data_IF_616053952539
#
_entry.id   IF_616053952539
#
_cell.length_a   1.000
_cell.length_b   1.000
_cell.length_c   1.000
_cell.angle_alpha   90.00
_cell.angle_beta   90.00
_cell.angle_gamma   90.00
#
_symmetry.space_group_name_H-M   'P 1'
#
loop_
_entity.id
_entity.type
_entity.pdbx_description
1 polymer ?
#
# COMPACT_ATOMS: atom_id res chain seq x y z
N UNK A 1 -1.64 -12.02 55.15
CA UNK A 1 -2.17 -11.65 54.02
C UNK A 1 -1.82 -11.30 52.50
N UNK A 2 -1.28 -11.83 51.65
CA UNK A 2 0.02 -12.18 50.57
C UNK A 2 -1.37 -11.78 49.34
N UNK A 3 -1.18 -10.14 48.45
CA UNK A 3 -1.92 -9.92 47.60
C UNK A 3 -1.15 -10.55 46.26
N UNK A 4 -1.93 -11.57 45.35
CA UNK A 4 -1.23 -12.35 44.75
C UNK A 4 -1.45 -11.38 43.24
N UNK A 5 -0.76 -10.04 42.79
CA UNK A 5 -0.62 -9.33 41.85
C UNK A 5 -0.60 -10.49 40.95
N UNK A 6 -1.64 -11.09 40.06
CA UNK A 6 -1.74 -11.90 38.63
C UNK A 6 -1.30 -10.85 37.69
N UNK A 7 0.24 -10.97 37.13
CA UNK A 7 0.84 -10.77 36.01
C UNK A 7 -0.27 -10.76 34.57
N UNK A 8 -1.02 -9.92 34.34
CA UNK A 8 -1.58 -9.84 33.03
C UNK A 8 -0.78 -9.70 31.94
N UNK A 9 -0.49 -11.30 31.37
CA UNK A 9 0.49 -10.98 30.34
C UNK A 9 -0.59 -10.00 28.80
N UNK A 10 0.38 -9.26 28.61
CA UNK A 10 -0.64 -8.58 27.21
C UNK A 10 -0.26 -9.58 25.81
N UNK A 11 -1.87 -10.04 25.76
CA UNK A 11 -2.15 -10.37 24.56
C UNK A 11 -2.38 -9.89 23.49
N UNK A 12 -1.60 -8.93 23.08
CA UNK A 12 -1.24 -8.07 22.28
C UNK A 12 -0.36 -8.73 21.13
N UNK A 13 0.39 -9.09 21.57
CA UNK A 13 1.86 -9.15 20.58
C UNK A 13 1.97 -10.48 19.60
N UNK A 14 0.38 -11.07 20.04
CA UNK A 14 0.73 -12.24 19.09
C UNK A 14 -0.21 -12.25 17.96
N UNK A 15 -1.11 -11.14 17.66
CA UNK A 15 -1.78 -10.73 16.87
C UNK A 15 -0.48 -10.06 15.66
N UNK A 16 0.52 -9.37 16.19
CA UNK A 16 0.94 -8.69 14.57
C UNK A 16 2.36 -9.32 14.48
N UNK A 17 2.43 -10.79 14.61
CA UNK A 17 3.30 -11.82 13.60
C UNK A 17 3.13 -12.63 12.38
N UNK A 18 3.83 -12.77 11.65
CA UNK A 18 3.30 -14.18 10.89
C UNK A 18 3.55 -15.44 11.29
N UNK A 19 3.53 -16.59 10.79
CA UNK A 19 3.86 -18.01 11.01
C UNK A 19 5.10 -18.39 11.52
N UNK A 20 5.97 -17.23 11.21
CA UNK A 20 7.77 -17.61 11.05
C UNK A 20 7.84 -16.98 12.21
N UNK A 21 7.52 -15.95 13.29
CA UNK A 21 7.87 -15.38 14.28
C UNK A 21 8.01 -13.66 13.59
N UNK A 22 7.93 -12.95 12.13
CA UNK A 22 8.34 -12.35 11.60
C UNK A 22 7.17 -10.99 12.11
N UNK A 23 7.56 -9.74 12.39
CA UNK A 23 6.17 -9.05 12.85
C UNK A 23 5.81 -8.40 11.10
N UNK A 24 4.37 -8.48 11.62
CA UNK A 24 3.45 -8.06 10.13
C UNK A 24 3.81 -6.98 9.75
N UNK A 25 4.47 -6.77 8.61
CA UNK A 25 4.18 -5.15 8.15
C UNK A 25 2.79 -5.03 6.76
N UNK A 26 2.72 -3.85 6.36
CA UNK A 26 1.74 -3.61 5.79
C UNK A 26 2.08 -2.76 4.04
N UNK A 27 2.04 -3.56 3.03
CA UNK A 27 2.70 -2.83 1.23
C UNK A 27 1.13 -2.43 1.07
N UNK A 28 1.19 -1.20 0.80
CA UNK A 28 0.22 -0.92 -0.46
C UNK A 28 1.29 -0.04 -1.69
N UNK A 29 0.68 -0.87 -2.93
CA UNK A 29 0.66 -0.26 -4.34
C UNK A 29 0.10 0.80 -4.73
N UNK A 30 0.74 1.53 -5.56
CA UNK A 30 -0.43 1.97 -6.64
C UNK A 30 0.86 2.09 -7.89
N UNK A 31 0.14 1.18 -8.49
CA UNK A 31 1.41 1.04 -9.44
C UNK A 31 1.05 2.18 -11.06
N UNK A 32 1.86 2.20 -11.61
CA UNK A 32 1.83 2.90 -12.81
C UNK A 32 3.58 3.80 -12.28
N UNK A 33 4.34 4.27 -13.19
CA UNK A 33 5.94 5.70 -13.56
C UNK A 33 5.38 6.89 -12.31
N UNK A 34 3.89 6.74 -11.99
CA UNK A 34 3.25 8.06 -11.50
C UNK A 34 3.08 7.88 -9.98
N UNK A 35 2.81 6.17 -9.41
CA UNK A 35 2.49 5.80 -8.49
C UNK A 35 3.27 6.04 -7.14
N UNK A 36 3.53 5.04 -6.26
CA UNK A 36 4.77 4.63 -5.23
C UNK A 36 4.05 3.29 -4.61
N UNK A 37 5.35 2.67 -3.72
CA UNK A 37 5.10 1.96 -2.67
C UNK A 37 5.23 2.65 -1.12
N UNK A 38 3.90 2.16 -0.29
CA UNK A 38 4.44 2.36 0.90
C UNK A 38 4.17 1.58 1.76
N UNK A 39 5.48 1.08 3.13
CA UNK A 39 5.35 0.44 4.02
C UNK A 39 4.98 0.51 5.59
N UNK A 40 4.13 0.28 6.12
CA UNK A 40 3.49 0.24 7.38
C UNK A 40 3.64 -0.36 8.48
N UNK A 41 4.10 -0.50 9.72
CA UNK A 41 4.00 -1.27 10.85
C UNK A 41 2.50 -1.82 11.52
N UNK A 42 2.29 -2.60 12.30
CA UNK A 42 0.96 -3.13 12.94
C UNK A 42 0.71 -1.87 13.85
N UNK A 43 1.52 -0.68 14.32
CA UNK A 43 0.79 0.61 14.53
C UNK A 43 0.55 1.34 13.84
N UNK A 44 0.66 1.74 12.57
CA UNK A 44 0.17 2.22 11.24
C UNK A 44 1.68 3.76 11.38
N UNK A 45 2.37 3.18 11.89
CA UNK A 45 3.78 3.82 11.50
C UNK A 45 4.14 3.93 10.62
N UNK A 46 4.70 4.92 9.54
CA UNK A 46 5.50 4.46 8.15
C UNK A 46 6.86 3.77 8.35
N UNK A 47 6.95 2.66 8.06
CA UNK A 47 8.31 2.16 7.96
C UNK A 47 8.83 2.71 6.96
N UNK A 48 8.73 2.93 5.73
CA UNK A 48 9.19 3.47 4.58
C UNK A 48 8.18 3.99 3.24
N UNK A 49 8.76 4.90 2.72
CA UNK A 49 7.47 5.26 1.66
C UNK A 49 8.16 5.81 0.37
N UNK A 50 8.16 5.13 -0.95
CA UNK A 50 8.97 5.95 -1.85
C UNK A 50 7.83 6.18 -3.12
N UNK A 51 8.08 7.09 -4.43
CA UNK A 51 7.48 7.20 -5.61
C UNK A 51 8.01 5.86 -5.82
N UNK A 52 7.21 5.55 -7.10
CA UNK A 52 7.66 4.02 -7.82
C UNK A 52 9.06 4.34 -8.83
N UNK A 53 9.67 2.89 -8.01
CA UNK A 53 11.21 3.06 -8.96
C UNK A 53 11.17 2.84 -10.10
N UNK A 54 12.57 3.17 -10.91
CA UNK A 54 12.37 3.38 -12.38
C UNK A 54 12.23 2.70 -13.16
N UNK A 55 13.32 1.55 -12.50
CA UNK A 55 13.70 -0.22 -12.95
C UNK A 55 12.70 -1.13 -12.42
N UNK A 56 13.17 -2.12 -13.46
CA UNK A 56 12.40 -3.75 -13.04
C UNK A 56 13.34 -3.85 -11.57
N UNK A 57 14.41 -3.97 -11.54
CA UNK A 57 15.52 -4.15 -10.77
C UNK A 57 15.42 -3.73 -9.10
N UNK A 58 15.38 -2.28 -9.47
CA UNK A 58 14.88 -1.09 -8.32
C UNK A 58 13.76 -1.75 -7.37
N UNK A 59 12.88 -2.24 -8.60
CA UNK A 59 11.33 -2.64 -7.79
C UNK A 59 11.66 -4.01 -7.34
N UNK A 60 12.62 -4.92 -7.70
CA UNK A 60 12.76 -5.66 -7.11
C UNK A 60 13.37 -5.89 -5.46
N UNK A 61 14.34 -4.98 -5.65
CA UNK A 61 15.35 -4.58 -4.45
C UNK A 61 14.52 -4.32 -3.26
N UNK A 62 13.60 -2.76 -3.53
CA UNK A 62 12.91 -2.41 -3.21
C UNK A 62 11.85 -3.39 -2.38
N UNK A 63 10.64 -4.07 -2.97
CA UNK A 63 10.39 -5.29 -2.39
C UNK A 63 11.17 -6.33 -1.24
N UNK A 64 12.00 -6.87 -1.96
CA UNK A 64 12.63 -7.87 -0.96
C UNK A 64 13.17 -7.34 -0.13
N UNK A 65 13.75 -5.94 0.14
CA UNK A 65 14.04 -5.50 1.60
C UNK A 65 12.93 -5.11 2.59
N UNK A 66 11.40 -5.44 2.22
CA UNK A 66 10.13 -4.96 2.91
C UNK A 66 9.76 -6.44 2.99
N UNK A 67 9.93 -7.46 2.45
CA UNK A 67 9.90 -8.71 2.36
C UNK A 67 9.09 -9.55 3.38
N UNK A 68 9.95 -9.13 4.37
CA UNK A 68 9.69 -10.33 5.72
C UNK A 68 8.62 -9.72 6.24
N UNK A 69 7.56 -10.64 6.94
CA UNK A 69 6.05 -10.62 7.28
C UNK A 69 5.10 -9.78 6.91
N UNK A 70 5.92 -9.51 4.88
CA UNK A 70 4.51 -8.56 4.57
C UNK A 70 3.41 -8.74 3.69
N UNK A 71 2.57 -8.41 3.91
CA UNK A 71 1.01 -8.28 3.34
C UNK A 71 1.00 -7.23 2.34
N UNK A 72 0.65 -7.58 0.75
CA UNK A 72 -0.13 -6.24 0.17
C UNK A 72 -0.91 -6.25 -0.24
N UNK A 73 -1.58 -5.37 -0.34
CA UNK A 73 -2.83 -4.52 -1.54
C UNK A 73 -1.42 -4.10 -2.30
N UNK A 74 -2.10 -4.58 -3.85
CA UNK A 74 -1.86 -3.82 -4.93
C UNK A 74 -3.25 -3.36 -6.05
N UNK A 75 -2.98 -1.90 -5.99
CA UNK A 75 -4.32 -1.35 -6.84
C UNK A 75 -4.55 -2.20 -8.07
N UNK A 76 -5.48 -2.26 -8.17
CA UNK A 76 -6.07 -3.17 -9.88
C UNK A 76 -6.70 -1.83 -10.32
N UNK A 77 -6.20 -1.58 -11.80
CA UNK A 77 -6.50 -0.40 -12.52
C UNK A 77 -7.57 -1.08 -13.56
N UNK A 78 -7.57 -2.51 -13.76
CA UNK A 78 -7.68 -3.20 -15.18
C UNK A 78 -7.24 -3.01 -16.21
N UNK A 79 -7.85 -3.67 -17.48
CA UNK A 79 -6.24 -3.43 -18.35
C UNK A 79 -6.97 -2.65 -19.36
N UNK A 80 -7.17 -1.70 -19.02
CA UNK A 80 -6.79 -0.19 -19.83
C UNK A 80 -7.51 1.04 -19.44
N UNK A 81 -7.31 2.10 -19.72
CA UNK A 81 -8.06 3.23 -19.83
C UNK A 81 -8.22 3.76 -20.93
N UNK A 82 -9.73 3.55 -21.16
CA UNK A 82 -10.64 4.38 -22.28
C UNK A 82 -9.57 5.66 -23.19
N UNK A 83 -9.61 5.38 -23.86
CA UNK A 83 -8.71 6.46 -24.96
C UNK A 83 -7.21 6.85 -24.90
N UNK A 84 -6.99 5.96 -23.69
CA UNK A 84 -5.64 5.87 -23.50
C UNK A 84 -4.56 5.09 -25.29
N UNK A 85 -3.40 5.54 -25.63
CA UNK A 85 -2.77 5.07 -26.69
C UNK A 85 -2.38 3.51 -26.36
N UNK A 86 -2.27 2.38 -27.23
CA UNK A 86 -1.83 1.32 -27.28
C UNK A 86 -0.55 1.23 -26.75
N UNK A 87 0.37 1.90 -26.94
CA UNK A 87 1.37 2.02 -26.46
C UNK A 87 1.93 2.27 -24.85
N UNK A 88 0.52 3.45 -24.22
CA UNK A 88 0.64 3.96 -23.15
C UNK A 88 0.20 2.34 -22.34
N UNK A 89 -0.64 1.66 -22.97
CA UNK A 89 -1.19 0.71 -22.22
C UNK A 89 -0.40 -0.63 -22.28
N UNK A 90 0.55 -1.11 -23.58
CA UNK A 90 1.49 -1.93 -23.27
C UNK A 90 2.88 -1.51 -22.00
N UNK A 91 2.83 0.07 -22.03
CA UNK A 91 4.11 0.05 -20.82
C UNK A 91 3.75 0.14 -19.40
N UNK A 92 2.28 0.10 -19.51
CA UNK A 92 1.48 0.12 -17.78
C UNK A 92 1.28 -1.42 -18.00
N UNK A 93 1.00 -2.22 -18.89
CA UNK A 93 0.86 -3.64 -18.43
C UNK A 93 1.79 -4.69 -18.03
N UNK A 94 2.93 -3.58 -19.05
CA UNK A 94 4.85 -4.80 -18.44
C UNK A 94 5.00 -4.10 -17.05
N UNK A 95 4.85 -3.06 -16.88
CA UNK A 95 5.14 -2.84 -15.81
C UNK A 95 4.34 -2.84 -14.31
N UNK A 96 2.75 -3.54 -14.44
CA UNK A 96 2.15 -4.11 -13.55
C UNK A 96 2.62 -5.50 -13.60
N UNK A 97 3.32 -5.90 -14.89
CA UNK A 97 3.79 -8.05 -15.06
C UNK A 97 5.18 -8.04 -13.81
N UNK A 98 5.76 -6.64 -13.87
CA UNK A 98 7.29 -6.14 -13.26
C UNK A 98 6.86 -6.37 -11.60
N UNK A 99 5.82 -5.64 -10.87
CA UNK A 99 5.42 -5.98 -9.85
C UNK A 99 4.99 -6.82 -9.48
N UNK A 100 3.66 -7.92 -10.07
CA UNK A 100 3.48 -9.05 -9.49
C UNK A 100 4.50 -10.00 -9.43
N UNK A 101 5.49 -9.89 -10.93
CA UNK A 101 6.30 -10.99 -10.45
C UNK A 101 7.45 -10.60 -9.21
N UNK A 102 7.72 -9.33 -9.29
CA UNK A 102 8.58 -8.89 -7.88
C UNK A 102 7.97 -9.80 -6.55
N UNK A 103 6.73 -9.30 -6.49
CA UNK A 103 5.59 -9.81 -5.26
C UNK A 103 6.14 -10.53 -5.35
N UNK A 104 5.13 -11.77 -6.11
CA UNK A 104 5.43 -13.64 -6.02
C UNK A 104 7.15 -14.02 -5.89
N UNK A 105 8.02 -13.61 -6.81
CA UNK A 105 9.86 -13.76 -6.44
C UNK A 105 9.74 -13.33 -4.80
N UNK A 106 9.29 -12.98 -4.28
CA UNK A 106 9.78 -12.38 -2.69
C UNK A 106 8.89 -13.00 -1.86
N UNK A 107 7.43 -13.94 -2.09
CA UNK A 107 6.88 -15.23 -1.11
C UNK A 107 6.19 -13.79 -0.61
N UNK A 108 5.53 -12.58 -1.38
CA UNK A 108 4.55 -12.12 -0.28
C UNK A 108 2.79 -12.06 -0.89
N UNK A 109 2.66 -12.32 -0.37
CA UNK A 109 0.81 -12.70 -0.15
C UNK A 109 0.35 -11.18 -0.42
N UNK A 110 -0.40 -11.12 -1.98
CA UNK A 110 -0.83 -10.18 -2.64
C UNK A 110 -2.02 -10.24 -2.83
N UNK A 111 -3.11 -9.50 -2.35
CA UNK A 111 -4.49 -9.57 -2.37
C UNK A 111 -4.63 -7.65 -3.96
N UNK A 112 -5.25 -8.04 -5.16
CA UNK A 112 -5.25 -6.65 -5.67
C UNK A 112 -6.91 -6.38 -5.37
N UNK A 113 -6.89 -5.08 -5.76
CA UNK A 113 -8.36 -4.26 -4.96
C UNK A 113 -8.41 -3.10 -6.13
N UNK A 114 -10.03 -3.18 -6.25
CA UNK A 114 -10.22 -1.93 -7.44
C UNK A 114 -9.54 -0.55 -7.00
N UNK A 115 -9.90 0.72 -7.22
CA UNK A 115 -9.75 2.21 -6.58
C UNK A 115 -11.15 2.56 -6.29
N UNK A 116 -12.27 1.81 -6.37
CA UNK A 116 -13.59 2.31 -5.79
C UNK A 116 -13.19 1.56 -4.90
N UNK A 117 -12.83 0.28 -4.45
CA UNK A 117 -13.35 -0.48 -2.49
C UNK A 117 -12.11 0.31 -2.14
N UNK A 118 -10.75 0.56 -2.02
CA UNK A 118 -10.16 1.30 -0.94
C UNK A 118 -10.51 2.41 -0.94
N UNK A 119 -10.99 3.61 -2.02
CA UNK A 119 -11.19 4.65 -1.64
C UNK A 119 -13.01 5.05 -1.21
N UNK A 120 -13.77 4.11 -1.47
CA UNK A 120 -14.56 3.69 -0.48
C UNK A 120 -14.58 3.80 0.79
N UNK A 121 -13.56 2.66 1.51
CA UNK A 121 -12.91 2.58 2.85
C UNK A 121 -12.76 3.91 3.87
N UNK A 122 -12.73 5.03 2.66
CA UNK A 122 -12.46 6.48 3.26
C UNK A 122 -12.78 7.56 2.96
N UNK A 123 -13.90 6.70 2.46
CA UNK A 123 -15.37 7.63 2.16
C UNK A 123 -14.88 9.04 1.30
N UNK A 124 -13.68 7.94 0.44
CA UNK A 124 -13.44 9.17 -0.97
C UNK A 124 -14.02 8.88 -1.86
N UNK A 125 -15.18 9.89 -2.94
CA UNK A 125 -15.74 9.36 -3.93
C UNK A 125 -15.58 10.31 -4.91
N UNK A 126 -14.82 10.15 -6.12
CA UNK A 126 -14.68 11.48 -7.45
C UNK A 126 -15.89 11.67 -7.40
N UNK A 127 -16.77 13.57 -7.12
CA UNK A 127 -17.85 13.80 -7.79
C UNK A 127 -17.83 13.33 -9.29
N UNK A 128 -19.03 13.64 -9.77
CA UNK A 128 -19.17 13.73 -10.92
C UNK A 128 -18.40 14.34 -12.23
N UNK A 129 -18.48 15.28 -11.81
CA UNK A 129 -18.42 16.62 -12.56
C UNK A 129 -16.58 17.28 -11.37
N UNK A 130 -16.03 16.83 -10.51
CA UNK A 130 -15.05 16.59 -10.11
C UNK A 130 -13.73 16.43 -11.12
N UNK A 131 -12.61 17.85 -11.04
CA UNK A 131 -11.98 17.42 -12.10
C UNK A 131 -10.38 16.47 -11.20
N UNK A 132 -10.16 15.88 -12.13
CA UNK A 132 -9.22 14.51 -11.75
C UNK A 132 -8.05 15.19 -10.88
N UNK A 133 -7.39 16.47 -10.90
CA UNK A 133 -6.43 16.83 -10.21
C UNK A 133 -7.18 17.14 -8.87
N UNK A 134 -8.70 17.78 -8.32
CA UNK A 134 -8.41 18.40 -7.69
C UNK A 134 -8.26 17.43 -6.68
N UNK A 135 -9.55 16.17 -7.04
CA UNK A 135 -10.02 14.96 -6.38
C UNK A 135 -8.74 13.95 -6.03
N UNK A 136 -7.46 14.13 -6.69
CA UNK A 136 -6.31 13.47 -6.11
C UNK A 136 -5.32 14.46 -5.09
N UNK A 137 -5.72 15.95 -5.15
CA UNK A 137 -5.55 16.45 -3.91
C UNK A 137 -5.95 16.22 -2.66
N UNK A 138 -7.17 15.67 -3.07
CA UNK A 138 -8.45 15.42 -1.72
C UNK A 138 -7.90 14.36 -1.19
N UNK A 139 -7.23 13.26 -1.99
CA UNK A 139 -6.40 11.75 -1.86
C UNK A 139 -5.08 12.25 -0.46
N UNK A 140 -4.69 13.26 -1.62
CA UNK A 140 -2.95 13.22 -0.86
C UNK A 140 -3.66 14.27 0.47
N UNK A 141 -4.71 15.18 0.64
CA UNK A 141 -4.87 15.66 1.87
C UNK A 141 -4.87 14.69 2.98
N UNK A 142 -5.88 13.68 2.50
CA UNK A 142 -6.34 12.53 3.39
C UNK A 142 -5.35 11.81 4.09
N UNK A 143 -4.50 11.56 2.99
CA UNK A 143 -2.88 10.72 3.68
C UNK A 143 -2.26 11.51 4.69
N UNK A 144 -2.23 12.67 4.19
CA UNK A 144 -1.40 13.80 5.00
C UNK A 144 -1.83 13.72 6.92
N UNK A 145 -3.34 14.11 6.45
CA UNK A 145 -3.63 13.72 7.65
C UNK A 145 -3.34 12.78 8.68
N UNK A 146 -3.40 11.59 8.20
CA UNK A 146 -3.45 10.16 8.49
C UNK A 146 -1.61 10.08 8.47
N UNK A 147 -0.85 10.78 8.16
CA UNK A 147 0.53 10.40 8.49
C UNK A 147 1.14 11.33 8.11
N UNK A 148 0.99 12.53 9.73
CA UNK A 148 1.46 13.75 9.75
C UNK A 148 2.98 13.61 9.47
N UNK A 149 3.89 13.35 10.19
CA UNK A 149 5.31 13.10 10.16
C UNK A 149 5.92 12.50 8.72
N UNK A 150 4.69 12.46 7.58
CA UNK A 150 5.83 11.87 6.21
C UNK A 150 5.52 12.97 5.13
N UNK A 151 6.51 13.54 4.60
CA UNK A 151 6.12 14.37 3.09
C UNK A 151 5.23 13.46 2.30
N UNK A 152 3.91 13.60 2.40
CA UNK A 152 2.83 13.02 1.31
C UNK A 152 3.06 13.92 0.25
N UNK A 153 3.25 13.55 -1.10
CA UNK A 153 3.52 13.70 -2.01
C UNK A 153 1.92 13.34 -3.02
N UNK A 154 1.67 13.70 -4.72
CA UNK A 154 0.86 13.08 -5.35
C UNK A 154 1.39 11.43 -5.62
N UNK A 155 2.48 11.39 -5.76
CA UNK A 155 3.30 10.03 -6.00
C UNK A 155 3.33 9.17 -4.67
N UNK A 156 2.85 9.27 -3.46
CA UNK A 156 2.86 8.48 -2.69
C UNK A 156 1.53 8.45 -1.99
N UNK A 157 0.78 9.32 -1.99
CA UNK A 157 -0.11 9.48 -1.47
C UNK A 157 -1.73 8.12 -1.45
N UNK A 158 -1.77 7.84 -2.55
CA UNK A 158 -2.60 6.98 -3.15
C UNK A 158 -2.19 5.30 -2.37
N UNK A 159 -0.36 5.36 -2.77
CA UNK A 159 0.23 3.50 -1.86
C UNK A 159 0.05 4.41 -0.32
N UNK A 160 0.36 5.01 0.27
CA UNK A 160 -0.18 5.16 1.79
C UNK A 160 -1.48 5.06 2.42
N UNK A 161 -2.89 5.17 1.29
CA UNK A 161 -3.90 5.04 1.74
C UNK A 161 -3.98 3.53 1.55
N UNK A 162 -3.43 3.21 0.93
CA UNK A 162 -3.42 1.45 -0.63
C UNK A 162 -3.00 0.81 1.31
N UNK A 163 -1.99 1.40 1.63
CA UNK A 163 -1.28 -0.08 2.71
C UNK A 163 -1.92 0.72 4.39
N UNK A 164 -2.61 1.45 4.37
CA UNK A 164 -3.69 1.78 5.80
C UNK A 164 -4.95 0.67 5.46
N UNK A 165 -5.25 0.86 4.35
CA UNK A 165 -6.32 0.07 3.69
C UNK A 165 -6.03 -1.39 3.82
N UNK A 166 -4.55 -1.74 3.54
CA UNK A 166 -3.94 -3.41 4.00
C UNK A 166 -4.33 -3.34 5.10
N UNK A 167 -3.56 -2.51 6.01
CA UNK A 167 -3.40 -2.92 7.48
C UNK A 167 -4.60 -2.83 7.97
N UNK A 168 -5.81 -2.50 7.93
CA UNK A 168 -7.06 -2.25 8.05
C UNK A 168 -8.21 -3.58 7.59
N UNK A 169 -7.63 -4.33 7.19
CA UNK A 169 -8.39 -5.45 5.81
C UNK A 169 -7.69 -6.63 6.29
N UNK A 170 -6.25 -7.02 6.66
CA UNK A 170 -5.65 -8.22 6.30
C UNK A 170 -6.01 -8.98 7.66
#
# INVERSE_FOLDING_TARGET
MFDSQAATTPQTIQEDMDLNGNEIVYMGIDPGSNGGIAVLAPDGSVLDVTKMPDTPMDILEYIRLHSKGAKCIIEDVGHGIPGQSSSATAKFARHNGWLEMALLASGIPTTKVTPQKWQKYFQMHRGKDEEKTKYKNRLKERAQLLFPTVKVTLANADALLIAEYCRNKS
#
